data_IF_387275187446
#
_entry.id   IF_387275187446
#
_cell.length_a   1.000
_cell.length_b   1.000
_cell.length_c   1.000
_cell.angle_alpha   90.00
_cell.angle_beta   90.00
_cell.angle_gamma   90.00
#
_symmetry.space_group_name_H-M   'P 1'
#
loop_
_entity.id
_entity.type
_entity.pdbx_description
1 polymer ?
#
# COMPACT_ATOMS: atom_id res chain seq x y z
N UNK A 1 -6.66 -0.47 0.79
CA UNK A 1 -6.67 0.98 0.43
C UNK A 1 -7.50 1.42 -0.56
N UNK A 2 -7.51 2.84 -0.88
CA UNK A 2 -8.13 3.28 -2.32
C UNK A 2 -7.37 4.50 -2.94
N UNK A 3 -7.50 4.42 -3.92
CA UNK A 3 -6.55 5.93 -5.00
C UNK A 3 -8.26 6.44 -5.67
N UNK A 4 -8.36 7.80 -5.77
CA UNK A 4 -8.64 8.61 -6.40
C UNK A 4 -8.08 9.01 -7.84
N UNK A 5 -8.53 8.92 -9.38
CA UNK A 5 -8.09 9.35 -10.48
C UNK A 5 -9.52 9.89 -10.76
N UNK A 6 -9.05 11.44 -10.94
CA UNK A 6 -10.21 11.80 -11.52
C UNK A 6 -10.19 12.74 -12.97
N UNK A 7 -8.92 12.50 -13.82
CA UNK A 7 -8.67 12.40 -15.05
C UNK A 7 -8.99 11.71 -15.93
N UNK A 8 -9.45 10.72 -15.30
CA UNK A 8 -10.47 9.43 -15.94
C UNK A 8 -11.47 9.21 -15.77
N UNK A 9 -12.22 9.15 -16.69
CA UNK A 9 -13.78 9.02 -16.88
C UNK A 9 -14.88 10.08 -16.67
N UNK A 10 -16.01 10.59 -16.57
CA UNK A 10 -16.86 11.19 -16.53
C UNK A 10 -16.25 12.13 -15.47
N UNK A 11 -16.74 11.40 -13.62
CA UNK A 11 -16.71 11.90 -12.76
C UNK A 11 -15.54 11.09 -11.81
N UNK A 12 -14.58 10.50 -12.32
CA UNK A 12 -13.72 9.98 -11.98
C UNK A 12 -13.62 8.23 -11.96
N UNK A 13 -12.20 8.08 -11.47
CA UNK A 13 -12.03 6.25 -10.88
C UNK A 13 -11.50 6.23 -9.94
N UNK A 14 -11.98 5.75 -8.87
CA UNK A 14 -11.66 4.59 -8.15
C UNK A 14 -10.89 3.30 -8.11
N UNK A 15 -9.64 2.99 -7.60
CA UNK A 15 -8.83 1.69 -7.68
C UNK A 15 -8.39 1.29 -6.24
N UNK A 16 -9.14 0.32 -6.03
CA UNK A 16 -9.36 -0.39 -4.34
C UNK A 16 -8.45 -1.35 -4.06
N UNK A 17 -7.00 -1.66 -3.40
CA UNK A 17 -6.95 -3.58 -3.07
C UNK A 17 -7.41 -4.07 -2.76
N UNK A 18 -7.96 -5.30 -2.44
CA UNK A 18 -8.23 -6.30 -2.16
C UNK A 18 -7.36 -6.72 -1.88
N UNK A 19 -7.29 -6.63 -0.05
CA UNK A 19 -6.20 -7.11 0.87
C UNK A 19 -7.33 -8.47 1.87
N UNK A 20 -6.70 -9.93 1.74
CA UNK A 20 -6.80 -10.51 2.08
C UNK A 20 -6.11 -11.61 2.70
N UNK A 21 -5.99 -12.20 3.66
CA UNK A 21 -4.96 -13.13 4.82
C UNK A 21 -5.93 -14.38 3.97
N UNK A 22 -6.51 -14.79 3.66
CA UNK A 22 -7.31 -15.73 2.90
C UNK A 22 -7.76 -15.90 1.87
N UNK A 23 -7.99 -16.77 0.55
CA UNK A 23 -8.06 -16.04 -0.48
C UNK A 23 -7.46 -15.38 -1.82
N UNK A 24 -8.32 -15.33 -2.80
CA UNK A 24 -7.73 -14.41 -4.06
C UNK A 24 -7.31 -13.14 -3.56
N UNK A 25 -6.24 -12.12 -4.40
CA UNK A 25 -6.10 -10.83 -3.27
C UNK A 25 -6.29 -10.44 -5.22
N UNK A 26 -6.73 -8.82 -5.05
CA UNK A 26 -6.96 -8.14 -6.59
C UNK A 26 -7.00 -7.28 -6.50
N UNK A 27 -7.33 -6.07 -7.48
CA UNK A 27 -7.34 -5.05 -7.61
C UNK A 27 -8.91 -4.60 -8.18
N UNK A 28 -9.52 -3.93 -7.21
CA UNK A 28 -10.97 -3.84 -8.07
C UNK A 28 -10.91 -1.90 -8.35
N UNK A 29 -11.58 -1.93 -9.52
CA UNK A 29 -11.73 -0.74 -10.20
C UNK A 29 -13.07 -0.26 -10.27
N UNK A 30 -13.43 0.97 -9.88
CA UNK A 30 -14.71 1.66 -9.96
C UNK A 30 -14.83 2.79 -10.63
N UNK A 31 -15.86 2.60 -11.21
CA UNK A 31 -16.30 3.70 -12.33
C UNK A 31 -17.23 4.69 -11.53
N UNK A 32 -16.60 5.96 -11.19
CA UNK A 32 -17.46 7.00 -10.34
C UNK A 32 -18.91 7.72 -10.67
N UNK A 33 -18.61 7.85 -11.93
CA UNK A 33 -19.88 8.25 -12.16
C UNK A 33 -21.32 7.36 -13.07
N UNK A 34 -21.15 6.16 -12.51
CA UNK A 34 -21.62 4.82 -13.18
C UNK A 34 -22.03 4.03 -12.07
N UNK A 35 -20.66 3.93 -11.06
CA UNK A 35 -21.32 3.14 -10.13
C UNK A 35 -20.50 1.52 -10.52
N UNK A 36 -20.60 1.48 -11.37
CA UNK A 36 -19.67 -0.02 -12.04
C UNK A 36 -18.53 -0.68 -11.83
N UNK A 37 -18.63 -1.41 -11.36
CA UNK A 37 -16.80 -1.98 -10.99
C UNK A 37 -16.60 -3.21 -11.50
N UNK A 38 -15.21 -3.65 -11.49
CA UNK A 38 -14.45 -5.09 -12.05
C UNK A 38 -13.29 -5.25 -11.20
N UNK A 39 -13.04 -6.75 -11.19
CA UNK A 39 -11.71 -7.06 -10.36
C UNK A 39 -10.68 -7.29 -11.89
N UNK A 40 -9.69 -6.62 -11.40
CA UNK A 40 -8.42 -7.00 -12.36
C UNK A 40 -7.15 -7.98 -11.35
N UNK A 41 -6.18 -8.71 -12.00
CA UNK A 41 -5.32 -9.16 -11.62
C UNK A 41 -5.67 -10.30 -10.53
N UNK A 42 -7.22 -10.39 -10.28
CA UNK A 42 -7.18 -12.20 -9.84
C UNK A 42 -6.61 -13.07 -9.18
N UNK A 43 -6.09 -13.01 -7.99
CA UNK A 43 -5.72 -14.24 -7.63
C UNK A 43 -3.74 -13.88 -8.40
N UNK A 44 -3.30 -12.91 -9.06
CA UNK A 44 -1.93 -12.71 -9.91
C UNK A 44 -0.94 -12.69 -8.87
N UNK A 45 0.36 -13.19 -8.76
CA UNK A 45 0.95 -13.57 -7.80
C UNK A 45 1.45 -11.76 -7.12
N UNK A 46 1.58 -11.05 -7.86
CA UNK A 46 2.08 -9.44 -7.31
C UNK A 46 1.04 -9.28 -6.56
N UNK A 47 -0.28 -9.70 -6.26
CA UNK A 47 -1.14 -9.05 -5.44
C UNK A 47 -1.37 -10.05 -4.22
N UNK A 48 -0.26 -10.95 -4.10
CA UNK A 48 -0.06 -12.01 -2.99
C UNK A 48 1.15 -11.88 -1.84
N UNK A 49 1.00 -11.77 -0.72
CA UNK A 49 2.16 -12.10 0.07
C UNK A 49 2.93 -13.15 -0.26
N UNK A 50 4.24 -12.64 -0.12
CA UNK A 50 5.42 -13.32 -0.01
C UNK A 50 5.48 -14.81 0.92
N UNK A 51 6.15 -15.46 0.21
CA UNK A 51 6.05 -16.71 0.92
C UNK A 51 7.30 -17.03 2.24
N UNK A 52 6.63 -17.41 3.61
CA UNK A 52 7.24 -17.41 4.63
C UNK A 52 8.08 -15.58 5.19
N UNK A 53 7.17 -14.64 4.94
CA UNK A 53 7.41 -13.11 5.30
C UNK A 53 7.53 -13.12 6.66
N UNK A 54 8.67 -12.76 7.23
CA UNK A 54 8.78 -12.21 8.83
C UNK A 54 9.54 -10.82 8.63
N UNK A 55 8.13 -10.07 8.87
CA UNK A 55 9.27 -8.79 9.15
C UNK A 55 9.60 -8.72 10.57
N UNK A 56 10.20 -7.68 10.66
CA UNK A 56 10.88 -6.77 12.02
C UNK A 56 10.29 -5.32 12.98
N UNK A 57 9.61 -5.87 13.41
CA UNK A 57 8.75 -4.20 13.73
C UNK A 57 9.57 -4.20 15.17
N UNK A 58 10.05 -2.91 15.68
CA UNK A 58 10.45 -2.52 17.36
C UNK A 58 11.41 -3.56 17.79
N UNK A 59 12.49 -3.87 16.30
CA UNK A 59 13.54 -5.00 16.51
C UNK A 59 12.50 -6.73 16.62
N UNK A 60 11.82 -6.95 17.03
CA UNK A 60 11.12 -8.20 17.16
C UNK A 60 10.19 -8.91 15.55
N UNK A 61 10.45 -10.15 15.59
CA UNK A 61 10.12 -10.52 14.05
C UNK A 61 8.29 -10.72 14.95
N UNK A 62 7.72 -10.30 13.63
CA UNK A 62 6.30 -10.35 13.86
C UNK A 62 6.00 -11.05 12.65
N UNK A 63 4.79 -12.25 13.90
CA UNK A 63 3.81 -13.43 13.10
C UNK A 63 2.51 -13.33 13.92
N UNK A 64 1.72 -13.75 13.01
CA UNK A 64 0.57 -14.11 14.04
C UNK A 64 0.33 -15.04 14.48
N UNK A 65 0.13 -14.53 16.33
CA UNK A 65 -0.10 -15.28 17.66
C UNK A 65 -1.80 -15.55 18.05
N UNK A 66 -2.83 -16.11 17.62
CA UNK A 66 -3.48 -16.17 17.82
C UNK A 66 -3.86 -17.00 19.23
N UNK A 67 -4.31 -16.60 20.06
CA UNK A 67 -4.78 -17.64 21.36
C UNK A 67 -5.24 -18.96 20.96
N UNK A 68 -4.20 -20.17 21.50
CA UNK A 68 -4.29 -21.72 21.70
C UNK A 68 -3.66 -21.84 19.61
N UNK A 69 -3.26 -21.60 19.06
CA UNK A 69 -2.51 -21.63 17.96
C UNK A 69 -1.55 -21.27 17.61
N UNK A 70 -0.53 -22.09 16.52
CA UNK A 70 0.80 -21.98 16.33
C UNK A 70 0.97 -21.23 15.76
N UNK A 71 2.03 -20.27 15.87
CA UNK A 71 2.80 -18.80 15.55
C UNK A 71 2.51 -19.59 13.85
N UNK A 72 2.13 -18.14 12.88
CA UNK A 72 2.03 -17.96 11.62
C UNK A 72 2.50 -16.92 10.99
N UNK A 73 3.48 -17.11 9.88
CA UNK A 73 3.62 -15.84 9.31
C UNK A 73 2.90 -15.05 8.53
N UNK A 74 3.00 -13.74 8.58
CA UNK A 74 2.02 -12.70 7.77
C UNK A 74 1.62 -13.08 6.48
N UNK A 75 0.33 -12.98 6.26
CA UNK A 75 -0.42 -13.36 4.83
C UNK A 75 -1.13 -12.18 4.16
N UNK A 76 -1.08 -11.08 4.39
CA UNK A 76 -1.63 -10.09 3.94
C UNK A 76 -1.37 -9.61 2.73
N UNK A 77 -2.02 -9.77 1.08
CA UNK A 77 -1.71 -9.37 0.14
C UNK A 77 -1.71 -7.96 -0.32
N UNK A 78 -1.93 -7.30 -1.10
CA UNK A 78 -2.16 -6.48 -1.99
C UNK A 78 -2.98 -5.27 -0.99
N UNK A 79 -2.38 -4.12 -0.16
CA UNK A 79 -2.53 -3.40 0.49
C UNK A 79 -2.27 -1.82 0.03
N UNK A 80 -1.25 -1.43 -0.32
CA UNK A 80 -0.30 -0.17 -0.25
C UNK A 80 -0.54 0.28 -2.00
N UNK A 81 -1.44 1.60 -2.09
CA UNK A 81 -1.60 1.68 -3.75
C UNK A 81 -1.29 3.23 -3.59
N UNK A 82 -0.59 3.54 -4.85
CA UNK A 82 -0.23 4.79 -5.54
C UNK A 82 -0.94 5.12 -6.88
N UNK A 83 -1.18 5.63 -7.38
CA UNK A 83 -1.42 6.40 -9.01
C UNK A 83 -0.04 7.31 -9.24
N UNK A 84 0.62 6.85 -10.53
CA UNK A 84 1.59 7.75 -11.05
C UNK A 84 1.28 9.26 -11.02
N UNK A 85 2.39 10.44 -10.97
CA UNK A 85 1.54 11.82 -11.15
C UNK A 85 1.06 11.73 -12.79
N UNK A 86 1.42 10.85 -13.76
CA UNK A 86 0.80 11.00 -15.19
C UNK A 86 -0.47 10.32 -15.37
N UNK A 87 -0.52 9.51 -14.34
CA UNK A 87 -1.89 8.41 -14.09
C UNK A 87 -1.96 7.47 -15.09
N UNK A 88 -0.75 7.25 -15.64
CA UNK A 88 -0.41 5.97 -16.87
C UNK A 88 -0.26 4.56 -15.64
N UNK A 89 0.48 4.74 -14.54
CA UNK A 89 0.25 3.65 -13.48
C UNK A 89 -0.60 3.36 -12.57
N UNK A 90 -0.73 2.47 -11.86
CA UNK A 90 -1.03 2.26 -10.96
C UNK A 90 0.28 1.20 -9.71
N UNK A 91 0.74 2.20 -8.90
CA UNK A 91 2.14 0.92 -8.26
C UNK A 91 1.10 0.46 -6.85
N UNK A 92 1.27 -0.76 -6.42
CA UNK A 92 0.66 -1.27 -5.76
C UNK A 92 1.56 -2.50 -4.68
N UNK A 93 1.55 -2.61 -3.74
CA UNK A 93 2.53 -3.64 -2.76
C UNK A 93 1.73 -4.55 -1.96
N UNK A 94 2.34 -6.05 -2.01
CA UNK A 94 1.33 -6.70 -0.70
C UNK A 94 1.81 -5.84 0.60
N UNK A 95 0.58 -6.21 1.50
CA UNK A 95 1.37 -5.94 2.71
C UNK A 95 2.87 -6.89 3.46
N UNK A 96 2.34 -8.01 3.36
CA UNK A 96 3.65 -9.01 3.32
C UNK A 96 4.78 -9.32 2.22
N UNK A 97 5.54 -8.63 1.72
CA UNK A 97 6.44 -8.25 1.13
C UNK A 97 7.07 -7.23 0.86
N UNK A 98 8.60 -7.66 0.72
CA UNK A 98 9.23 -6.24 0.35
C UNK A 98 9.45 -5.93 -1.14
N UNK A 99 8.25 -6.14 -2.09
CA UNK A 99 8.28 -5.80 -3.47
C UNK A 99 7.17 -4.65 -3.40
N UNK A 100 7.88 -3.91 -4.84
CA UNK A 100 6.62 -2.77 -5.27
C UNK A 100 6.37 -2.97 -6.59
N UNK A 101 5.08 -3.37 -7.00
CA UNK A 101 4.87 -3.71 -8.42
C UNK A 101 3.84 -2.44 -8.91
N UNK A 102 3.58 -2.42 -10.49
CA UNK A 102 2.93 -1.35 -10.79
C UNK A 102 2.38 -2.23 -12.46
N UNK A 103 1.34 -1.64 -12.53
CA UNK A 103 0.60 -2.17 -13.66
C UNK A 103 -0.53 -0.81 -14.47
N UNK A 104 -0.36 -0.72 -16.12
CA UNK A 104 -1.01 0.47 -16.61
C UNK A 104 -2.23 0.79 -16.45
N UNK A 105 -2.90 1.81 -16.27
CA UNK A 105 -4.02 2.09 -15.78
C UNK A 105 -5.16 2.14 -16.96
N UNK A 106 -4.43 2.14 -18.39
CA UNK A 106 -5.99 2.26 -18.96
C UNK A 106 -5.95 0.31 -19.58
N UNK A 107 -5.12 -0.46 -19.34
CA UNK A 107 -5.13 -2.06 -18.71
C UNK A 107 -6.28 -2.26 -18.05
N UNK A 108 -6.02 -1.40 -16.69
CA UNK A 108 -7.42 -2.26 -15.70
C UNK A 108 -8.18 -1.33 -16.18
N UNK A 109 -8.70 -0.27 -16.36
CA UNK A 109 -10.08 0.45 -17.04
C UNK A 109 -10.60 -0.29 -17.85
N UNK A 110 -9.97 -0.87 -18.99
CA UNK A 110 -10.80 -1.57 -19.74
C UNK A 110 -11.28 -3.31 -19.70
N UNK A 111 -12.45 -2.98 -19.12
CA UNK A 111 -13.19 -4.09 -19.16
C UNK A 111 -12.97 -5.36 -19.64
N UNK A 112 -13.26 -5.44 -20.95
CA UNK A 112 -12.68 -6.31 -22.38
C UNK A 112 -11.62 -7.33 -22.09
N UNK A 113 -10.37 -6.42 -21.60
CA UNK A 113 -9.16 -7.40 -21.38
C UNK A 113 -9.40 -8.17 -20.06
N UNK A 114 -9.24 -9.74 -20.42
CA UNK A 114 -8.65 -10.64 -19.17
C UNK A 114 -7.34 -10.11 -18.37
N UNK A 115 -7.49 -11.27 -17.17
CA UNK A 115 -6.45 -10.83 -16.25
C UNK A 115 -5.49 -11.04 -17.08
N UNK A 116 -4.63 -12.18 -17.85
CA UNK A 116 -3.73 -12.38 -18.80
C UNK A 116 -3.30 -10.94 -19.89
N UNK A 117 -3.73 -10.43 -20.32
CA UNK A 117 -4.22 -9.59 -20.90
C UNK A 117 -3.58 -8.06 -20.25
N UNK A 118 -4.36 -8.27 -18.99
CA UNK A 118 -3.69 -6.92 -18.23
C UNK A 118 -2.51 -6.84 -17.33
N UNK A 119 -2.08 -8.29 -17.14
CA UNK A 119 -0.89 -8.84 -17.06
C UNK A 119 0.40 -8.59 -17.65
N UNK A 120 0.26 -8.18 -19.20
CA UNK A 120 1.18 -8.15 -20.02
C UNK A 120 2.16 -6.55 -19.63
N UNK A 121 1.27 -5.50 -18.79
CA UNK A 121 1.01 -3.82 -18.41
C UNK A 121 2.30 -4.07 -17.14
N UNK A 122 2.08 -5.11 -16.72
CA UNK A 122 2.61 -5.54 -15.55
C UNK A 122 4.36 -5.10 -15.62
N UNK A 123 5.07 -4.75 -14.45
CA UNK A 123 6.11 -4.53 -14.24
C UNK A 123 6.34 -4.54 -12.41
N UNK A 124 7.84 -5.51 -12.27
CA UNK A 124 8.46 -5.25 -11.01
C UNK A 124 9.50 -4.15 -10.90
N UNK A 125 8.58 -3.84 -9.88
CA UNK A 125 9.47 -2.15 -9.43
C UNK A 125 10.63 -1.98 -8.45
N UNK A 126 10.82 -3.42 -8.53
CA UNK A 126 11.96 -3.71 -7.76
C UNK A 126 11.66 -3.69 -5.77
N UNK A 127 12.93 -3.94 -5.18
CA UNK A 127 12.27 -3.83 -3.75
C UNK A 127 12.24 -2.41 -2.99
N UNK A 128 11.61 -2.24 -1.62
CA UNK A 128 11.06 -1.92 -1.18
C UNK A 128 11.24 -2.12 0.53
N UNK A 129 10.82 -1.20 1.20
CA UNK A 129 10.99 -1.66 2.70
C UNK A 129 9.61 -1.74 2.96
N UNK A 130 9.12 -2.86 4.02
CA UNK A 130 7.65 -3.50 4.24
C UNK A 130 6.66 -2.16 4.05
N UNK A 131 5.73 -2.21 3.60
CA UNK A 131 4.81 -1.45 3.60
C UNK A 131 3.49 -1.59 3.73
N UNK A 132 2.99 -0.75 4.51
CA UNK A 132 1.39 -0.48 4.51
C UNK A 132 0.87 0.03 3.49
N UNK A 133 0.57 1.37 3.61
CA UNK A 133 0.05 2.29 2.66
C UNK A 133 1.26 2.76 1.72
N UNK A 134 1.02 3.42 0.33
CA UNK A 134 1.89 4.38 -0.34
C UNK A 134 1.06 5.39 -1.03
N UNK A 135 1.48 6.50 -1.20
CA UNK A 135 0.97 7.66 -1.74
C UNK A 135 1.72 8.41 -2.92
N UNK A 136 1.52 9.36 -3.64
CA UNK A 136 2.49 10.01 -4.54
C UNK A 136 2.18 11.00 -4.88
N UNK A 137 2.97 12.25 -5.12
CA UNK A 137 2.86 13.61 -5.80
C UNK A 137 2.93 14.04 -7.26
N UNK A 138 2.70 15.39 -7.42
CA UNK A 138 2.54 16.06 -8.54
C UNK A 138 4.11 15.92 -9.41
N UNK A 139 5.12 15.82 -8.45
CA UNK A 139 6.90 15.31 -8.98
C UNK A 139 7.03 14.30 -9.36
N UNK A 140 6.05 13.07 -9.69
CA UNK A 140 6.37 11.42 -9.68
C UNK A 140 7.14 10.87 -8.58
N UNK A 141 7.15 11.14 -7.01
CA UNK A 141 7.53 10.64 -5.77
C UNK A 141 6.27 9.50 -5.99
N UNK A 142 7.23 8.40 -5.27
CA UNK A 142 5.88 7.34 -4.65
C UNK A 142 6.83 7.27 -3.24
N UNK A 143 5.86 7.91 -2.05
CA UNK A 143 5.71 7.46 -0.82
C UNK A 143 5.94 6.31 -0.37
N UNK A 144 6.37 5.50 0.20
CA UNK A 144 5.80 4.15 0.75
C UNK A 144 6.01 4.65 2.53
N UNK A 145 5.53 3.88 3.53
CA UNK A 145 5.38 3.73 4.81
C UNK A 145 6.69 2.39 4.82
N UNK A 146 7.29 2.21 5.95
CA UNK A 146 8.39 1.48 6.08
C UNK A 146 7.95 1.17 7.45
N UNK A 147 7.21 0.10 7.72
CA UNK A 147 6.86 0.35 8.94
C UNK A 147 7.48 -0.92 10.20
N UNK A 148 8.87 -1.70 9.48
CA UNK A 148 9.91 -2.26 10.21
C UNK A 148 10.98 -1.15 10.44
N UNK A 149 10.99 0.22 10.27
CA UNK A 149 11.48 0.96 10.53
C UNK A 149 11.82 2.43 11.20
N UNK A 150 9.97 2.25 11.48
CA UNK A 150 9.30 3.67 12.08
C UNK A 150 9.48 4.86 11.26
N UNK A 151 9.32 4.50 9.91
CA UNK A 151 9.84 5.65 8.36
C UNK A 151 8.68 5.77 7.74
N UNK A 152 9.05 6.78 6.86
CA UNK A 152 8.74 7.29 5.49
C UNK A 152 9.76 7.26 4.49
N UNK A 153 9.61 6.40 3.75
CA UNK A 153 10.86 6.74 2.33
C UNK A 153 10.11 7.62 0.97
N UNK A 154 10.82 7.71 0.31
CA UNK A 154 10.06 7.97 -0.89
C UNK A 154 11.09 7.77 -2.14
N UNK A 155 10.34 7.14 -3.26
CA UNK A 155 10.80 6.45 -4.43
C UNK A 155 11.27 8.13 -5.40
N UNK A 156 12.29 8.25 -5.90
CA UNK A 156 12.25 9.15 -6.90
C UNK A 156 11.66 8.59 -8.90
N UNK A 157 11.97 9.26 -9.59
CA UNK A 157 11.20 8.88 -10.94
C UNK A 157 12.10 7.57 -11.53
N UNK A 158 13.87 8.20 -10.77
CA UNK A 158 14.75 7.41 -11.55
C UNK A 158 14.59 6.23 -10.64
N UNK A 159 13.75 5.53 -9.60
CA UNK A 159 14.15 4.58 -8.99
C UNK A 159 14.69 4.56 -7.55
N UNK A 160 15.20 5.57 -6.99
CA UNK A 160 16.22 5.69 -6.07
C UNK A 160 15.05 6.44 -5.04
N UNK A 161 15.84 5.65 -3.84
CA UNK A 161 14.80 5.73 -2.51
C UNK A 161 15.45 7.46 -1.78
N UNK A 162 14.63 7.98 -1.04
CA UNK A 162 15.08 8.47 0.12
C UNK A 162 14.53 8.41 1.27
N UNK A 163 15.20 8.71 2.67
CA UNK A 163 14.22 8.39 4.02
C UNK A 163 13.69 10.21 4.05
N UNK A 164 12.41 10.34 4.08
CA UNK A 164 11.64 11.46 4.36
C UNK A 164 11.65 11.99 6.13
N UNK A 165 11.50 10.91 6.76
CA UNK A 165 11.47 11.00 8.23
C UNK A 165 10.96 9.29 8.87
N UNK A 166 12.27 9.30 9.85
CA UNK A 166 11.97 8.49 10.73
C UNK A 166 12.03 8.96 12.26
N UNK A 167 11.08 8.64 12.67
CA UNK A 167 10.39 8.99 14.13
C UNK A 167 10.07 7.94 15.30
N UNK A 168 10.67 7.11 16.47
CA UNK A 168 10.01 6.32 17.60
C UNK A 168 8.56 5.99 17.76
N UNK A 169 7.75 7.37 17.64
CA UNK A 169 6.65 7.67 17.58
C UNK A 169 5.95 7.30 16.59
N UNK A 170 6.36 6.72 15.19
CA UNK A 170 6.16 6.55 13.80
C UNK A 170 5.73 5.09 13.63
N UNK A 171 5.08 4.24 15.22
CA UNK A 171 4.20 3.02 15.20
C UNK A 171 3.91 2.06 14.27
N UNK A 172 4.01 1.61 12.90
CA UNK A 172 3.16 1.45 12.07
C UNK A 172 2.20 2.14 11.02
N UNK A 173 3.51 3.06 10.34
CA UNK A 173 2.48 4.26 9.38
C UNK A 173 1.87 3.13 8.70
N UNK A 174 0.70 3.87 8.64
CA UNK A 174 -0.44 2.77 8.12
C UNK A 174 -0.41 3.33 6.56
N UNK A 175 -1.55 4.95 6.72
CA UNK A 175 -2.10 5.81 5.48
C UNK A 175 -1.63 6.85 5.15
N UNK A 176 -1.11 7.40 3.92
CA UNK A 176 -0.77 8.89 3.95
C UNK A 176 -1.60 9.31 3.30
N UNK A 177 -1.51 10.58 2.69
CA UNK A 177 -2.19 11.46 1.93
C UNK A 177 -1.03 13.44 1.90
N UNK A 178 -0.76 13.30 0.46
CA UNK A 178 -0.58 14.55 0.22
C UNK A 178 -0.99 15.68 0.19
N UNK A 179 -1.04 17.07 0.60
CA UNK A 179 -1.88 17.86 0.91
C UNK A 179 -1.88 19.41 0.24
N UNK A 180 -2.38 20.03 -0.31
CA UNK A 180 -2.13 21.20 -1.12
C UNK A 180 -1.10 22.26 -0.28
N UNK A 181 -1.02 21.96 0.85
CA UNK A 181 -0.37 23.17 1.81
C UNK A 181 1.20 22.64 1.73
N UNK A 182 1.36 21.49 1.19
CA UNK A 182 3.32 20.97 0.82
C UNK A 182 3.32 20.20 1.76
N UNK A 183 2.76 19.58 2.89
CA UNK A 183 2.96 18.47 3.37
C UNK A 183 2.25 17.01 3.30
N UNK A 184 3.09 15.93 3.70
CA UNK A 184 2.28 14.74 3.63
C UNK A 184 2.23 14.34 5.48
N UNK A 185 0.71 14.29 5.20
CA UNK A 185 -0.27 13.62 6.41
C UNK A 185 0.04 12.06 6.52
N UNK A 186 0.33 11.18 8.03
CA UNK A 186 0.25 9.95 7.80
C UNK A 186 0.11 9.70 9.40
N UNK A 187 -1.35 8.30 8.90
CA UNK A 187 -1.77 7.83 10.50
C UNK A 187 -0.81 6.81 11.02
N UNK A 188 -0.27 6.51 11.95
CA UNK A 188 0.23 5.62 12.68
C UNK A 188 -0.71 4.88 13.65
N UNK A 189 -0.65 3.33 13.84
CA UNK A 189 -1.94 2.78 14.08
C UNK A 189 -1.78 1.65 15.21
N UNK A 190 -0.56 1.49 15.50
CA UNK A 190 0.30 0.34 15.85
C UNK A 190 -0.06 -0.60 15.63
N UNK A 191 -0.36 -1.47 14.56
CA UNK A 191 -1.32 -2.74 13.90
C UNK A 191 -0.58 -3.54 14.91
N UNK A 192 0.50 -4.38 14.35
CA UNK A 192 1.70 -4.92 15.30
C UNK A 192 1.58 -5.27 16.63
N UNK A 193 0.99 -4.58 17.14
CA UNK A 193 0.40 -4.30 18.42
C UNK A 193 -1.00 -4.88 18.77
N UNK A 194 -1.71 -5.34 17.99
CA UNK A 194 -3.48 -6.12 18.05
C UNK A 194 -3.15 -7.17 18.57
N UNK A 195 -3.95 -7.51 19.53
CA UNK A 195 -4.39 -9.03 19.90
C UNK A 195 -4.31 -10.03 19.40
N UNK A 196 -4.13 -10.18 17.75
CA UNK A 196 -3.86 -11.34 16.62
C UNK A 196 -2.64 -11.67 16.45
N UNK A 197 -1.52 -10.23 17.16
CA UNK A 197 -0.15 -10.38 17.57
C UNK A 197 0.36 -11.02 19.04
N UNK A 198 -0.11 -10.89 19.67
CA UNK A 198 -0.20 -10.86 21.13
C UNK A 198 -0.60 -11.75 21.87
N UNK A 199 -1.38 -12.94 21.37
CA UNK A 199 -2.02 -14.03 22.23
C UNK A 199 -3.62 -13.43 22.76
N UNK A 200 -4.21 -12.69 21.41
CA UNK A 200 -5.45 -12.29 22.34
C UNK A 200 -5.44 -10.87 23.21
N UNK A 201 -4.20 -10.42 23.59
CA UNK A 201 -3.99 -9.34 24.31
C UNK A 201 -3.78 -8.44 23.61
N UNK A 202 -4.77 -6.76 23.09
CA UNK A 202 -4.47 -5.85 22.93
C UNK A 202 -3.10 -4.73 23.33
N UNK A 203 -2.14 -5.02 22.89
CA UNK A 203 -1.20 -3.89 23.58
C UNK A 203 -1.04 -2.77 22.73
N UNK A 204 -2.39 -1.85 22.04
CA UNK A 204 -1.96 -0.81 21.44
C UNK A 204 -2.31 0.66 22.31
N UNK A 205 -1.91 1.40 22.54
CA UNK A 205 -1.83 2.89 23.28
C UNK A 205 -2.72 3.64 22.62
N UNK A 206 -4.00 3.91 23.18
CA UNK A 206 -4.74 5.77 22.69
C UNK A 206 -4.40 6.57 23.47
N UNK A 207 -4.05 7.98 22.61
CA UNK A 207 -4.35 7.96 21.54
C UNK A 207 -3.58 7.39 20.34
N UNK A 208 -4.37 7.05 19.17
CA UNK A 208 -3.69 6.73 17.78
C UNK A 208 -2.93 8.26 17.19
N UNK A 209 -2.23 8.26 16.40
CA UNK A 209 -1.18 9.39 16.01
C UNK A 209 -1.13 9.80 14.72
N UNK A 210 -1.76 10.97 14.17
CA UNK A 210 -1.64 11.64 12.89
C UNK A 210 -0.62 12.59 12.91
N UNK A 211 0.32 12.53 12.07
CA UNK A 211 1.67 12.97 12.09
C UNK A 211 1.96 13.54 10.59
N UNK A 212 1.93 14.84 10.49
CA UNK A 212 2.66 15.02 9.10
C UNK A 212 3.99 15.63 9.25
N UNK A 213 4.65 15.65 7.55
CA UNK A 213 6.00 16.23 7.83
C UNK A 213 6.26 16.93 6.23
N UNK A 214 6.77 18.23 6.20
CA UNK A 214 6.87 19.45 5.24
C UNK A 214 7.85 18.39 4.11
N UNK A 215 7.29 18.58 2.91
CA UNK A 215 7.74 17.88 1.93
C UNK A 215 7.95 18.91 0.85
N UNK A 216 7.03 19.77 0.47
CA UNK A 216 7.01 20.99 -0.46
C UNK A 216 6.77 20.55 -1.86
N UNK A 217 5.83 19.69 -1.71
CA UNK A 217 5.68 19.21 -3.05
C UNK A 217 4.06 18.91 -2.42
N UNK A 218 3.10 19.17 -3.90
CA UNK A 218 1.46 18.94 -4.28
C UNK A 218 0.89 17.97 -4.56
N UNK A 219 -0.23 17.36 -4.17
CA UNK A 219 -1.48 16.21 -5.00
C UNK A 219 -1.08 16.25 -6.57
N UNK A 220 -0.58 14.90 -6.99
CA UNK A 220 -0.81 14.45 -8.61
C UNK A 220 -2.14 15.36 -8.89
#
# INVERSE_FOLDING_TARGET
DIRFDLRKGTDGVAYITDSSDKGPNGIIVVDLGTGKSHRKLNDHFSTKAEKNFLPFVEGQPLMQRKPKQKPAYLKLGSDGIAISADGSRLFYCPLASHKLYSVGTDALLNESMDDKQVATTFKDEGFKAAADGLESDASGYIYSTAYEHNAIVRRHPNGMYETVVTDPRLLWPDTMSVASNGYLYVTANQLHRQADYHNGKDMRQKPYSLFRVKINNKPK
#
